data_IF_463020347143
#
_entry.id   IF_463020347143
#
_cell.length_a   1.000
_cell.length_b   1.000
_cell.length_c   1.000
_cell.angle_alpha   90.00
_cell.angle_beta   90.00
_cell.angle_gamma   90.00
#
_symmetry.space_group_name_H-M   'P 1'
#
loop_
_entity.id
_entity.type
_entity.pdbx_description
1 polymer ?
#
# COMPACT_ATOMS: atom_id res chain seq x y z
N UNK A 1 7.53 -26.22 1.96
CA UNK A 1 7.43 -25.44 1.12
C UNK A 1 9.06 -24.98 0.46
N UNK A 2 9.41 -25.79 -0.63
CA UNK A 2 10.86 -25.15 -0.83
C UNK A 2 10.73 -24.23 -2.09
N UNK A 3 11.57 -23.05 -1.76
CA UNK A 3 11.37 -22.12 -2.22
C UNK A 3 12.78 -22.10 -3.41
N UNK A 4 12.20 -22.03 -5.07
CA UNK A 4 13.37 -22.25 -5.85
C UNK A 4 13.29 -20.73 -6.12
N UNK A 5 14.30 -19.81 -5.32
CA UNK A 5 15.11 -18.48 -5.90
C UNK A 5 16.14 -18.21 -7.12
N UNK A 6 15.82 -19.29 -7.48
CA UNK A 6 17.17 -19.44 -9.41
C UNK A 6 16.83 -18.83 -9.86
N UNK A 7 15.70 -17.88 -10.02
CA UNK A 7 15.52 -16.95 -10.95
C UNK A 7 15.49 -15.34 -10.45
N UNK A 8 16.04 -14.96 -8.75
CA UNK A 8 15.95 -14.12 -7.75
C UNK A 8 14.78 -12.51 -8.84
N UNK A 9 13.88 -13.24 -8.85
CA UNK A 9 12.51 -12.37 -9.15
C UNK A 9 12.00 -12.01 -8.23
N UNK A 10 11.87 -13.02 -6.93
CA UNK A 10 10.57 -12.53 -5.82
C UNK A 10 10.20 -13.93 -5.91
N UNK A 11 9.30 -14.03 -4.64
CA UNK A 11 8.28 -14.91 -4.48
C UNK A 11 6.96 -14.55 -4.62
N UNK A 12 6.27 -14.57 -5.76
CA UNK A 12 5.08 -14.22 -6.14
C UNK A 12 3.85 -15.32 -6.07
N UNK A 13 3.91 -16.46 -5.97
CA UNK A 13 2.83 -17.34 -5.58
C UNK A 13 2.10 -17.28 -6.89
N UNK A 14 0.77 -18.55 -7.08
CA UNK A 14 -0.02 -18.20 -8.05
C UNK A 14 -1.36 -18.14 -7.75
N UNK A 15 -1.65 -18.32 -6.05
CA UNK A 15 -3.03 -17.27 -5.39
C UNK A 15 -3.03 -16.39 -4.60
N UNK A 16 -3.51 -15.44 -4.63
CA UNK A 16 -3.80 -14.28 -4.02
C UNK A 16 -4.63 -14.39 -2.90
N UNK A 17 -3.84 -14.45 -0.88
CA UNK A 17 -4.67 -15.24 -0.02
C UNK A 17 -5.41 -13.68 0.85
N UNK A 18 -6.41 -13.67 1.04
CA UNK A 18 -6.70 -12.78 1.67
C UNK A 18 -7.15 -13.22 3.34
N UNK A 19 -6.85 -13.23 4.63
CA UNK A 19 -6.51 -13.67 6.00
C UNK A 19 -6.29 -15.33 5.92
N UNK A 20 -5.29 -15.57 4.89
CA UNK A 20 -5.09 -16.85 4.61
C UNK A 20 -6.66 -17.53 3.61
N UNK A 21 -7.60 -17.14 3.06
CA UNK A 21 -8.17 -17.99 2.15
C UNK A 21 -8.15 -17.00 0.97
N UNK A 22 -8.06 -18.21 0.11
CA UNK A 22 -8.39 -17.74 -1.42
C UNK A 22 -9.48 -17.10 -1.53
N UNK A 23 -10.14 -16.86 -2.56
CA UNK A 23 -11.44 -16.21 -3.71
C UNK A 23 -12.14 -15.77 -2.44
N UNK A 24 -11.77 -15.28 -1.18
CA UNK A 24 -12.30 -14.76 -0.19
C UNK A 24 -13.76 -13.95 -0.60
N UNK A 25 -15.21 -13.76 -0.02
CA UNK A 25 -16.30 -13.00 0.21
C UNK A 25 -16.77 -12.54 1.48
N UNK A 26 -17.00 -11.59 1.40
CA UNK A 26 -17.52 -10.72 2.73
C UNK A 26 -19.33 -10.37 2.81
N UNK A 27 -19.94 -10.86 3.52
CA UNK A 27 -21.27 -10.02 3.59
C UNK A 27 -21.15 -8.81 4.07
N UNK A 28 -21.79 -7.71 3.56
CA UNK A 28 -21.99 -6.93 3.69
C UNK A 28 -22.91 -5.54 4.12
N UNK A 29 -23.63 -5.22 5.17
CA UNK A 29 -24.52 -4.15 4.89
C UNK A 29 -24.16 -2.56 4.14
N UNK A 30 -25.24 -2.33 3.81
CA UNK A 30 -25.04 -1.08 2.91
C UNK A 30 -24.62 -0.06 3.98
N UNK A 31 -23.32 0.66 4.71
CA UNK A 31 -22.90 1.72 5.33
C UNK A 31 -21.25 1.55 5.21
N UNK A 32 -20.88 2.53 5.93
CA UNK A 32 -19.66 2.47 5.78
C UNK A 32 -18.65 1.10 6.94
N UNK A 33 -18.00 0.76 6.50
CA UNK A 33 -16.54 0.29 6.87
C UNK A 33 -15.04 0.86 7.19
N UNK A 34 -14.67 0.61 8.36
CA UNK A 34 -13.10 0.93 8.00
C UNK A 34 -12.69 -0.57 7.98
N UNK A 35 -11.56 -0.46 7.05
CA UNK A 35 -10.68 -1.73 7.16
C UNK A 35 -9.22 -1.59 7.41
N UNK A 36 -8.41 -2.65 8.27
CA UNK A 36 -7.05 -2.47 8.34
C UNK A 36 -6.55 -3.22 7.32
N UNK A 37 -5.55 -2.86 5.86
CA UNK A 37 -5.12 -3.43 5.02
C UNK A 37 -3.29 -3.56 5.11
N UNK A 38 -2.78 -4.75 5.41
CA UNK A 38 -1.74 -5.45 5.27
C UNK A 38 -1.28 -6.32 4.43
N UNK A 39 -0.27 -5.21 3.25
CA UNK A 39 0.55 -6.36 2.39
C UNK A 39 1.21 -7.20 2.97
N UNK A 40 0.57 -8.75 3.66
CA UNK A 40 1.81 -9.53 4.19
C UNK A 40 2.16 -10.61 2.86
N UNK A 41 2.58 -9.83 1.36
CA UNK A 41 3.12 -10.81 0.32
C UNK A 41 4.28 -11.00 0.54
N UNK A 42 5.38 -11.57 0.11
CA UNK A 42 6.59 -12.14 0.24
C UNK A 42 7.50 -10.92 -0.97
N UNK A 43 6.69 -10.86 -1.73
CA UNK A 43 7.32 -10.17 -3.07
C UNK A 43 6.21 -8.88 -4.08
N UNK A 44 4.82 -9.27 -3.54
CA UNK A 44 4.00 -8.12 -4.65
C UNK A 44 3.90 -7.27 -4.22
N UNK A 45 3.66 -6.55 -4.64
CA UNK A 45 3.20 -5.10 -4.73
C UNK A 45 1.41 -5.53 -5.11
N UNK A 46 0.30 -4.54 -4.58
CA UNK A 46 -0.51 -4.06 -5.45
C UNK A 46 -1.13 -3.17 -5.44
N UNK A 47 -1.43 -2.39 -6.31
CA UNK A 47 -2.57 -1.12 -6.34
C UNK A 47 -4.30 -1.91 -6.34
N UNK A 48 -4.69 -1.26 -4.84
CA UNK A 48 -6.00 -1.85 -4.66
C UNK A 48 -6.88 -0.56 -5.42
N UNK A 49 -8.60 -0.83 -5.87
CA UNK A 49 -8.99 -0.06 -6.22
C UNK A 49 -10.54 -0.76 -5.97
N UNK A 50 -11.77 -0.18 -5.49
CA UNK A 50 -13.19 -0.77 -5.48
C UNK A 50 -13.44 -0.66 -7.00
N UNK A 51 -14.40 -2.11 -7.46
CA UNK A 51 -14.73 -2.17 -8.87
C UNK A 51 -16.26 -2.70 -8.70
N UNK A 52 -17.05 -2.08 -9.52
CA UNK A 52 -18.42 -3.12 -9.67
C UNK A 52 -18.15 -4.25 -10.82
N UNK A 53 -17.21 -4.55 -11.47
CA UNK A 53 -17.19 -5.94 -12.19
C UNK A 53 -16.23 -6.55 -11.72
N UNK A 54 -15.62 -7.54 -12.05
CA UNK A 54 -14.74 -9.17 -11.85
C UNK A 54 -13.65 -8.65 -12.40
N UNK A 55 -14.31 -8.17 -13.66
CA UNK A 55 -12.73 -8.73 -14.79
C UNK A 55 -12.94 -7.00 -15.46
N UNK A 56 -13.68 -6.18 -15.81
CA UNK A 56 -13.43 -5.01 -16.00
C UNK A 56 -13.06 -3.68 -14.77
N UNK A 57 -12.41 -2.57 -15.08
CA UNK A 57 -12.18 -1.69 -14.38
C UNK A 57 -13.56 -0.75 -14.51
N UNK A 58 -14.49 -1.09 -14.58
CA UNK A 58 -15.48 0.20 -13.66
C UNK A 58 -15.24 0.29 -12.03
N UNK A 59 -14.85 1.66 -12.35
CA UNK A 59 -14.00 2.00 -11.03
C UNK A 59 -15.68 2.91 -10.04
N UNK A 60 -16.04 2.20 -9.02
CA UNK A 60 -16.34 2.45 -8.19
C UNK A 60 -16.22 4.15 -7.75
N UNK A 61 -17.18 4.43 -6.67
CA UNK A 61 -16.86 6.04 -5.95
C UNK A 61 -15.14 5.82 -5.15
N UNK A 62 -14.85 4.75 -5.24
CA UNK A 62 -13.25 4.91 -4.45
C UNK A 62 -13.51 4.14 -2.97
N UNK A 63 -12.41 4.58 -2.40
CA UNK A 63 -12.04 4.05 -1.16
C UNK A 63 -11.39 5.69 -0.37
N UNK A 64 -11.72 5.77 0.90
CA UNK A 64 -10.88 6.91 1.73
C UNK A 64 -9.56 6.42 2.35
N UNK A 65 -8.56 6.61 2.28
CA UNK A 65 -7.49 6.87 2.86
C UNK A 65 -7.44 7.41 4.48
N UNK A 66 -7.71 6.75 5.41
CA UNK A 66 -7.85 7.32 6.70
C UNK A 66 -6.12 7.40 7.65
N UNK A 67 -5.53 6.45 7.33
CA UNK A 67 -4.23 6.29 8.16
C UNK A 67 -3.21 5.35 7.51
N UNK A 68 -2.12 5.36 7.50
CA UNK A 68 -0.83 4.91 6.89
C UNK A 68 0.08 4.19 8.03
N UNK A 69 1.23 3.53 8.00
CA UNK A 69 2.28 3.16 8.87
C UNK A 69 2.19 3.55 10.15
N UNK A 70 2.46 4.80 10.07
CA UNK A 70 3.07 6.26 10.54
C UNK A 70 1.36 6.53 11.34
N UNK A 71 -0.07 5.78 11.45
CA UNK A 71 -1.09 6.65 11.85
C UNK A 71 -1.60 7.69 11.15
N UNK A 72 -2.86 8.09 11.75
CA UNK A 72 -3.80 8.85 10.91
C UNK A 72 -3.26 9.55 10.13
N UNK A 73 -3.98 9.99 8.62
CA UNK A 73 -3.41 11.28 8.47
C UNK A 73 -3.95 12.54 9.24
N UNK A 74 -3.86 13.76 8.41
CA UNK A 74 -4.09 14.87 8.67
C UNK A 74 -5.07 15.11 7.87
N UNK A 75 -5.19 14.77 7.17
CA UNK A 75 -7.01 14.78 6.47
C UNK A 75 -7.05 13.66 5.53
N UNK A 76 -8.59 13.24 5.80
CA UNK A 76 -8.63 11.95 4.66
C UNK A 76 -8.43 12.31 3.19
N UNK A 77 -7.99 11.01 2.31
CA UNK A 77 -8.05 10.82 0.82
C UNK A 77 -8.71 10.26 0.45
N UNK A 78 -9.88 10.93 -0.53
CA UNK A 78 -10.60 10.26 -1.21
C UNK A 78 -9.69 9.47 -2.72
N UNK A 79 -9.71 8.52 -3.12
CA UNK A 79 -9.24 8.14 -4.51
C UNK A 79 -10.09 7.73 -4.98
N UNK A 80 -10.67 8.54 -5.70
CA UNK A 80 -12.26 8.33 -6.78
C UNK A 80 -12.08 8.68 -8.62
N UNK A 81 -10.76 8.23 -8.43
CA UNK A 81 -10.21 8.31 -9.79
C UNK A 81 -9.80 6.69 -11.12
N UNK A 82 -10.46 6.41 -12.14
CA UNK A 82 -10.34 5.56 -12.41
C UNK A 82 -8.55 5.01 -12.84
N UNK A 83 -7.83 6.30 -12.53
CA UNK A 83 -6.21 5.82 -12.75
C UNK A 83 -5.62 5.97 -12.01
N UNK A 84 -6.09 6.07 -10.30
CA UNK A 84 -5.43 6.29 -8.89
C UNK A 84 -5.59 4.93 -8.10
N UNK A 85 -5.18 3.65 -8.25
CA UNK A 85 -5.58 2.49 -7.14
C UNK A 85 -4.48 3.16 -5.59
N UNK A 86 -4.83 2.45 -4.72
CA UNK A 86 -3.71 2.73 -3.43
C UNK A 86 -2.92 1.35 -3.82
N UNK A 87 -1.38 2.54 -3.70
CA UNK A 87 -0.34 1.46 -3.93
C UNK A 87 0.07 0.87 -2.25
N UNK A 88 0.35 -0.04 -2.42
CA UNK A 88 0.70 -1.13 -1.20
C UNK A 88 1.95 -2.10 -1.45
N UNK A 89 3.11 -1.32 -1.15
CA UNK A 89 4.27 -2.35 -1.03
C UNK A 89 4.07 -3.82 0.15
N UNK A 90 5.42 -3.97 0.11
CA UNK A 90 5.13 -5.19 0.68
C UNK A 90 5.67 -4.68 2.03
N UNK A 91 4.67 -5.49 3.21
CA UNK A 91 4.84 -4.63 4.88
C UNK A 91 4.22 -3.49 4.88
N UNK A 92 3.67 -2.76 4.23
CA UNK A 92 3.24 -1.57 4.39
C UNK A 92 1.84 -1.95 5.21
N UNK A 93 1.20 -1.16 5.53
CA UNK A 93 -0.18 -1.25 6.32
C UNK A 93 -0.77 0.56 5.82
N UNK A 94 -2.04 0.60 5.75
CA UNK A 94 -3.18 1.73 5.22
C UNK A 94 -4.47 0.85 6.22
N UNK A 95 -5.13 2.21 6.70
CA UNK A 95 -6.18 2.34 7.05
C UNK A 95 -7.43 3.00 5.97
N UNK A 96 -8.59 2.45 5.61
CA UNK A 96 -9.72 2.89 4.67
C UNK A 96 -10.48 2.65 4.96
N UNK A 97 -11.53 3.46 4.31
CA UNK A 97 -12.76 3.28 4.67
C UNK A 97 -13.59 2.98 3.49
N UNK A 98 -14.67 2.07 3.30
CA UNK A 98 -14.70 2.10 2.06
C UNK A 98 -16.76 2.50 2.38
N UNK A 99 -17.52 2.92 2.02
CA UNK A 99 -19.16 3.73 1.54
C UNK A 99 -19.95 2.80 1.08
N UNK A 100 -20.45 1.42 1.54
CA UNK A 100 -21.23 0.66 0.94
C UNK A 100 -23.09 0.85 1.06
N UNK A 101 -22.95 2.30 1.24
CA UNK A 101 -24.72 2.84 0.96
C UNK A 101 -24.09 4.12 0.22
N UNK A 102 -23.45 4.43 -1.01
CA UNK A 102 -22.78 4.58 -1.92
C UNK A 102 -23.50 4.19 -2.67
N UNK A 103 -23.60 2.72 -3.24
CA UNK A 103 -23.81 2.27 -4.31
C UNK A 103 -25.03 2.16 -4.37
N UNK A 104 -26.00 1.98 -5.83
CA UNK A 104 -27.57 1.53 -6.01
C UNK A 104 -27.78 0.63 -5.74
N UNK A 105 -29.16 0.53 -5.30
CA UNK A 105 -29.77 -1.29 -4.43
C UNK A 105 -29.69 -2.43 -5.51
N UNK A 106 -29.57 -1.97 -7.18
CA UNK A 106 -29.16 -2.97 -7.82
C UNK A 106 -28.01 -3.64 -8.30
N UNK A 107 -26.91 -2.42 -7.23
CA UNK A 107 -25.58 -3.36 -7.45
C UNK A 107 -25.48 -4.52 -6.26
N UNK A 108 -24.94 -5.41 -6.19
CA UNK A 108 -25.42 -6.55 -5.58
C UNK A 108 -23.94 -7.45 -5.20
N UNK A 109 -22.72 -7.13 -5.55
CA UNK A 109 -22.29 -7.47 -5.66
C UNK A 109 -20.72 -5.97 -5.97
N UNK A 110 -19.57 -5.76 -4.57
CA UNK A 110 -18.01 -4.82 -5.32
C UNK A 110 -16.67 -6.10 -5.01
N UNK A 111 -16.02 -5.55 -5.50
CA UNK A 111 -14.91 -6.26 -5.88
C UNK A 111 -13.80 -5.32 -5.29
N UNK A 112 -12.73 -5.57 -4.18
CA UNK A 112 -11.08 -5.41 -4.30
C UNK A 112 -10.34 -5.89 -5.49
N UNK A 113 -10.17 -4.49 -5.64
CA UNK A 113 -9.22 -5.32 -7.11
C UNK A 113 -7.77 -5.29 -7.22
N UNK A 114 -6.76 -5.96 -7.81
CA UNK A 114 -5.88 -5.30 -7.58
C UNK A 114 -5.40 -4.88 -9.46
N UNK A 115 -5.22 -3.35 -9.51
CA UNK A 115 -5.20 -3.06 -11.05
C UNK A 115 -3.57 -3.25 -11.75
N UNK A 116 -2.93 -3.85 -11.24
CA UNK A 116 -2.03 -4.32 -11.51
C UNK A 116 -0.95 -3.03 -11.76
N UNK A 117 0.27 -3.52 -10.65
CA UNK A 117 1.49 -2.30 -10.75
C UNK A 117 2.14 -2.17 -12.30
N UNK A 118 2.28 -0.96 -11.96
CA UNK A 118 3.27 -1.10 -13.38
C UNK A 118 4.47 -1.09 -13.32
N UNK A 119 5.08 -2.04 -12.13
CA UNK A 119 6.60 -2.86 -12.83
C UNK A 119 5.90 -4.18 -13.45
N UNK A 120 6.93 -4.33 -14.32
CA UNK A 120 6.81 -6.00 -15.06
C UNK A 120 6.67 -7.37 -14.28
N UNK A 121 6.70 -7.02 -12.92
CA UNK A 121 6.64 -8.24 -12.02
C UNK A 121 5.29 -8.82 -11.28
N UNK A 122 5.01 -9.71 -12.37
CA UNK A 122 3.48 -10.49 -11.67
C UNK A 122 2.71 -9.84 -11.09
N UNK A 123 2.45 -9.02 -11.67
CA UNK A 123 0.88 -8.08 -10.50
C UNK A 123 -0.37 -7.79 -11.95
N UNK A 124 -0.82 -9.28 -12.33
CA UNK A 124 -1.96 -9.01 -13.48
C UNK A 124 -3.03 -8.37 -12.40
N UNK A 125 -4.12 -7.53 -13.41
CA UNK A 125 -5.28 -7.32 -12.69
C UNK A 125 -5.84 -8.62 -12.16
N UNK A 126 -6.80 -8.79 -11.04
CA UNK A 126 -7.37 -9.20 -10.56
C UNK A 126 -8.54 -9.18 -9.32
N UNK A 127 -9.64 -9.67 -9.34
CA UNK A 127 -10.35 -9.52 -8.02
C UNK A 127 -9.49 -10.09 -7.11
N UNK A 128 -9.42 -9.94 -5.67
CA UNK A 128 -8.49 -10.60 -4.80
C UNK A 128 -10.04 -10.28 -3.53
N UNK A 129 -10.74 -9.70 -3.74
CA UNK A 129 -11.74 -10.06 -2.42
C UNK A 129 -13.13 -9.32 -3.11
N UNK A 130 -13.82 -9.98 -2.51
CA UNK A 130 -15.76 -9.59 -3.37
C UNK A 130 -16.73 -9.44 -2.03
N UNK A 131 -17.36 -8.67 -1.87
CA UNK A 131 -18.64 -7.66 -1.19
C UNK A 131 -19.56 -8.14 -1.57
N UNK A 132 -20.38 -8.69 -0.78
CA UNK A 132 -21.57 -9.27 -1.31
C UNK A 132 -22.63 -7.95 -0.47
N UNK A 133 -23.03 -6.97 -0.78
CA UNK A 133 -23.94 -6.58 -0.52
C UNK A 133 -25.20 -6.42 -0.17
N UNK A 134 -25.60 -6.36 1.74
CA UNK A 134 -26.86 -6.87 1.88
C UNK A 134 -27.69 -5.79 1.80
N UNK A 135 -28.69 -5.81 3.21
CA UNK A 135 -29.86 -4.38 3.31
C UNK A 135 -29.09 -3.18 3.55
N UNK A 136 -29.79 -2.10 3.44
CA UNK A 136 -29.49 -0.98 3.63
C UNK A 136 -29.57 -0.73 5.50
N UNK A 137 -28.60 -0.11 6.32
CA UNK A 137 -28.99 0.34 8.22
C UNK A 137 -28.59 1.52 8.19
N UNK A 138 -29.09 2.16 8.71
CA UNK A 138 -28.43 3.16 9.81
C UNK A 138 -27.05 3.57 9.87
N UNK A 139 -26.72 4.66 9.47
CA UNK A 139 -25.26 4.80 9.54
C UNK A 139 -25.09 6.26 10.01
N UNK A 140 -25.11 6.31 11.21
CA UNK A 140 -24.36 7.77 11.67
C UNK A 140 -22.83 8.41 11.68
N UNK A 141 -22.40 7.26 10.83
CA UNK A 141 -20.95 7.20 11.20
C UNK A 141 -20.28 8.68 10.15
N UNK A 142 -19.19 9.21 10.59
CA UNK A 142 -18.53 10.40 9.62
C UNK A 142 -17.50 10.32 9.89
N UNK A 143 -16.93 10.64 8.46
CA UNK A 143 -15.43 10.63 8.38
C UNK A 143 -14.79 11.95 8.53
N UNK A 144 -14.56 12.20 9.60
CA UNK A 144 -13.89 13.88 9.99
C UNK A 144 -13.09 14.53 9.07
N UNK A 145 -13.29 15.69 8.74
CA UNK A 145 -12.56 16.20 7.68
C UNK A 145 -10.74 16.54 8.38
N UNK A 146 -10.57 16.98 9.50
CA UNK A 146 -9.43 16.29 10.13
C UNK A 146 -9.43 15.40 10.92
N UNK A 147 -8.36 14.30 11.02
CA UNK A 147 -8.15 13.49 11.64
C UNK A 147 -7.22 13.29 12.67
N UNK A 148 -5.98 14.32 12.28
CA UNK A 148 -5.12 14.18 12.94
C UNK A 148 -4.10 15.13 13.28
N UNK A 149 -3.27 15.89 14.17
CA UNK A 149 -2.98 17.04 14.02
C UNK A 149 -1.13 16.46 13.40
N UNK A 150 -0.90 16.76 12.25
CA UNK A 150 0.61 16.73 11.78
C UNK A 150 1.41 18.08 11.56
N UNK A 151 2.95 18.18 12.48
CA UNK A 151 3.42 19.41 12.54
C UNK A 151 3.91 19.09 11.02
N UNK A 152 3.96 20.41 10.28
CA UNK A 152 4.86 20.13 9.05
C UNK A 152 6.36 20.28 9.84
N UNK A 153 7.11 19.08 8.96
CA UNK A 153 8.12 18.93 9.44
C UNK A 153 9.18 19.98 8.56
N UNK A 154 9.07 20.38 6.99
CA UNK A 154 9.73 20.95 6.37
C UNK A 154 10.04 22.46 7.03
N UNK A 155 9.55 23.21 7.93
CA UNK A 155 9.86 24.75 9.05
C UNK A 155 10.75 24.34 10.15
N UNK A 156 11.27 22.77 10.50
CA UNK A 156 11.77 22.42 11.56
C UNK A 156 13.17 22.46 10.61
N UNK A 157 13.25 22.00 9.69
CA UNK A 157 14.52 21.22 9.02
C UNK A 157 15.86 22.43 8.96
N UNK A 158 17.07 22.38 9.83
CA UNK A 158 17.74 23.37 9.55
C UNK A 158 18.46 23.41 7.43
N UNK A 159 18.55 24.83 7.60
CA UNK A 159 19.15 24.66 6.01
C UNK A 159 20.58 24.03 5.87
N UNK A 160 21.24 23.99 6.92
CA UNK A 160 22.39 22.96 6.95
C UNK A 160 22.13 21.56 7.51
N UNK A 161 21.30 21.29 7.01
CA UNK A 161 20.67 19.85 8.17
C UNK A 161 21.14 19.08 7.09
N UNK A 162 21.77 17.83 7.68
CA UNK A 162 23.01 17.23 6.49
C UNK A 162 22.03 16.05 5.85
N UNK A 163 23.10 15.83 4.94
CA UNK A 163 22.21 15.29 3.04
C UNK A 163 22.99 13.99 3.02
N UNK A 164 22.04 12.88 3.13
CA UNK A 164 22.79 11.36 2.25
C UNK A 164 21.90 10.86 1.23
N UNK A 165 22.80 10.36 0.48
CA UNK A 165 21.85 9.67 -0.66
C UNK A 165 22.23 8.01 -0.11
N UNK A 166 20.87 7.21 -0.81
CA UNK A 166 20.94 5.90 -0.69
C UNK A 166 20.60 5.35 -1.95
N UNK A 167 21.76 4.96 -2.96
CA UNK A 167 21.12 4.67 -3.89
C UNK A 167 20.88 2.99 -4.15
N UNK A 168 19.77 2.38 -4.77
CA UNK A 168 19.63 0.92 -4.68
C UNK A 168 19.53 0.54 -6.00
N UNK A 169 20.33 -0.55 -6.36
CA UNK A 169 21.19 -0.71 -7.71
C UNK A 169 21.36 -2.48 -7.55
N UNK A 170 21.49 -2.91 -8.64
CA UNK A 170 21.91 -4.75 -8.75
C UNK A 170 22.50 -4.71 -9.85
N UNK A 171 24.21 -4.64 -9.17
CA UNK A 171 25.67 -5.27 -9.82
C UNK A 171 25.99 -6.35 -9.46
N UNK A 172 26.51 -6.93 -10.71
CA UNK A 172 27.27 -8.58 -10.39
C UNK A 172 26.21 -9.27 -10.02
N UNK A 173 24.71 -9.51 -10.31
CA UNK A 173 23.95 -10.05 -9.28
C UNK A 173 23.31 -10.06 -7.79
N UNK A 174 24.03 -9.02 -7.19
CA UNK A 174 23.45 -8.77 -5.99
C UNK A 174 22.76 -7.51 -5.68
N UNK A 175 22.10 -7.10 -4.57
CA UNK A 175 21.60 -6.31 -4.78
C UNK A 175 22.16 -5.65 -3.39
N UNK A 176 22.48 -4.39 -3.93
CA UNK A 176 23.50 -3.16 -3.15
C UNK A 176 22.65 -2.11 -3.16
N UNK A 177 23.27 -1.33 -1.53
CA UNK A 177 23.25 -0.05 -1.49
C UNK A 177 24.39 1.00 -1.80
N UNK A 178 24.04 1.26 -2.15
CA UNK A 178 25.80 2.49 -2.52
C UNK A 178 26.87 1.26 -2.46
N UNK A 179 26.50 0.73 -3.78
CA UNK A 179 27.59 -0.52 -4.10
C UNK A 179 28.18 -1.50 -2.89
N UNK A 180 27.50 -1.71 -1.93
CA UNK A 180 27.66 -2.38 -0.76
C UNK A 180 26.57 -3.21 -0.48
N UNK A 181 26.95 -4.24 -0.38
CA UNK A 181 26.45 -5.52 -0.20
C UNK A 181 25.48 -5.50 1.70
N UNK A 182 24.63 -6.12 2.25
CA UNK A 182 24.43 -5.90 3.31
C UNK A 182 25.28 -6.33 4.55
N UNK A 183 25.60 -5.77 5.45
CA UNK A 183 26.79 -6.22 6.56
C UNK A 183 25.98 -5.66 7.90
N UNK A 184 26.00 -6.87 8.86
CA UNK A 184 25.27 -6.51 9.99
C UNK A 184 26.35 -5.91 11.02
N UNK A 185 27.55 -5.61 10.58
CA UNK A 185 28.49 -5.30 11.45
C UNK A 185 28.63 -3.46 10.76
N UNK A 186 28.08 -3.17 9.95
CA UNK A 186 28.84 -2.09 9.41
C UNK A 186 27.57 -0.84 9.64
N UNK A 187 27.98 0.41 10.34
CA UNK A 187 27.04 1.44 10.72
C UNK A 187 26.47 2.45 9.29
N UNK A 188 26.10 2.07 8.38
CA UNK A 188 25.73 3.12 6.97
C UNK A 188 25.47 4.39 7.54
N UNK A 189 24.43 4.89 8.71
CA UNK A 189 24.05 5.94 8.71
C UNK A 189 23.68 6.23 10.48
N UNK A 190 24.37 7.35 11.16
CA UNK A 190 23.97 7.46 12.75
C UNK A 190 23.94 9.16 12.53
N UNK A 191 22.72 9.21 12.44
CA UNK A 191 22.09 10.15 13.16
C UNK A 191 22.18 10.42 14.63
N UNK A 192 22.76 11.44 15.23
CA UNK A 192 22.40 11.66 16.67
C UNK A 192 21.07 11.99 17.25
N UNK A 193 20.68 11.81 18.28
CA UNK A 193 19.14 12.25 18.92
C UNK A 193 18.99 13.69 18.52
N UNK A 194 17.57 13.90 18.24
CA UNK A 194 17.44 15.26 17.49
C UNK A 194 18.09 15.79 16.32
N UNK A 195 18.64 14.89 15.62
CA UNK A 195 19.02 15.45 14.56
C UNK A 195 18.33 15.16 13.30
N UNK A 196 18.34 16.79 12.53
CA UNK A 196 17.25 16.29 11.62
C UNK A 196 18.43 16.22 10.24
N UNK A 197 17.61 15.00 9.45
CA UNK A 197 18.89 14.69 8.16
C UNK A 197 17.79 14.86 6.95
N UNK A 198 18.40 14.53 5.76
CA UNK A 198 17.45 14.93 4.58
C UNK A 198 18.37 13.24 3.98
N UNK A 199 17.44 12.58 3.61
CA UNK A 199 18.00 11.46 2.85
C UNK A 199 17.17 11.04 1.31
N UNK A 200 17.94 11.50 0.71
CA UNK A 200 17.76 10.66 -0.79
C UNK A 200 17.40 9.42 -1.22
N UNK A 201 16.62 8.95 -1.37
CA UNK A 201 16.64 7.50 -2.07
C UNK A 201 16.39 7.40 -3.46
N UNK A 202 17.48 6.75 -4.30
CA UNK A 202 18.29 6.67 -5.87
C UNK A 202 17.07 5.11 -6.44
N UNK A 203 16.08 4.67 -6.97
CA UNK A 203 16.61 3.27 -7.42
C UNK A 203 16.70 3.96 -8.73
N UNK A 204 17.63 2.54 -9.47
CA UNK A 204 18.44 2.78 -10.72
C UNK A 204 18.24 1.52 -11.43
N UNK A 205 16.94 0.87 -10.94
CA UNK A 205 16.66 -0.54 -10.85
C UNK A 205 15.37 -0.14 -11.55
N UNK A 206 14.61 -1.70 -11.89
CA UNK A 206 13.30 -1.63 -12.86
C UNK A 206 12.67 -2.50 -11.90
N UNK A 207 12.87 -2.39 -10.46
CA UNK A 207 12.08 -3.45 -9.37
C UNK A 207 11.32 -1.63 -8.38
N UNK A 208 10.67 -1.79 -7.91
CA UNK A 208 10.00 -1.58 -6.51
C UNK A 208 10.53 -1.83 -5.61
N UNK A 209 10.87 -0.84 -4.81
CA UNK A 209 11.28 -1.56 -2.94
C UNK A 209 10.84 -0.50 -2.64
N UNK A 210 9.89 -1.00 -1.15
CA UNK A 210 9.47 0.24 -0.20
C UNK A 210 10.09 0.26 0.75
N UNK A 211 10.68 1.25 1.14
CA UNK A 211 11.88 1.68 2.21
C UNK A 211 11.24 2.40 3.75
N UNK A 212 11.31 1.39 4.39
CA UNK A 212 11.63 1.70 5.59
C UNK A 212 12.28 2.04 6.78
N UNK A 213 12.47 2.54 7.76
CA UNK A 213 13.43 3.07 8.21
C UNK A 213 13.10 3.16 9.23
N UNK A 214 13.72 2.27 10.46
CA UNK A 214 13.38 1.77 11.76
C UNK A 214 14.62 3.01 12.69
N UNK A 215 14.05 3.54 14.28
CA UNK A 215 14.11 4.30 14.61
C UNK A 215 14.32 4.26 16.06
#
# INVERSE_FOLDING_TARGET
MIFDDRGQRGVYGDVVLINGVPYLYLEVERRKYRFRVLNGSASRTYELAVSQDEKTLTIGDGLTVIATDAGLLATPVELKTPAAGLQIGIAERYEIVIDFAAYPDHVEHLYLRNLGFPSNLDSEPQALLRFDLKRRVPDDSIIPTQLGKVTPIGNLIPSNAKRRTFRFERTGGEWKINNKTWDPQRIDANPGLGDYEIWTFVNTGGWVHPVHVHL
#
